data_IF_300016929186
#
_entry.id   IF_300016929186
#
_cell.length_a   1.000
_cell.length_b   1.000
_cell.length_c   1.000
_cell.angle_alpha   90.00
_cell.angle_beta   90.00
_cell.angle_gamma   90.00
#
_symmetry.space_group_name_H-M   'P 1'
#
loop_
_entity.id
_entity.type
_entity.pdbx_description
1 polymer ?
#
# COMPACT_ATOMS: atom_id res chain seq x y z
N UNK A 1 -1.78 45.54 -12.33
CA UNK A 1 -1.91 44.02 -12.54
C UNK A 1 -2.61 43.60 -12.29
N UNK A 2 -3.38 43.09 -12.78
CA UNK A 2 -4.98 42.74 -12.86
C UNK A 2 -5.43 41.80 -12.07
N UNK A 3 -6.57 41.63 -10.99
CA UNK A 3 -7.00 40.32 -10.44
C UNK A 3 -7.16 39.35 -11.42
N UNK A 4 -7.00 39.00 -12.41
CA UNK A 4 -7.35 38.22 -12.88
C UNK A 4 -5.90 37.46 -13.15
N UNK A 5 -5.00 38.24 -13.70
CA UNK A 5 -3.50 37.73 -13.57
C UNK A 5 -3.10 36.91 -12.24
N UNK A 6 -3.83 37.52 -10.95
CA UNK A 6 -2.66 37.10 -9.85
C UNK A 6 -3.87 35.85 -9.24
N UNK A 7 -4.99 35.65 -10.11
CA UNK A 7 -6.11 34.53 -9.92
C UNK A 7 -4.96 32.89 -10.34
N UNK A 8 -4.56 33.42 -11.77
CA UNK A 8 -3.56 32.46 -12.85
C UNK A 8 -2.70 32.15 -12.46
N UNK A 9 -1.90 32.84 -11.42
CA UNK A 9 -1.21 32.87 -11.33
C UNK A 9 -0.78 31.55 -9.98
N UNK A 10 -1.84 32.15 -8.90
CA UNK A 10 -2.11 31.11 -7.84
C UNK A 10 -2.37 29.75 -8.11
N UNK A 11 -3.19 30.11 -9.47
CA UNK A 11 -3.98 28.03 -9.97
C UNK A 11 -2.59 27.74 -10.95
N UNK A 12 -1.84 27.91 -11.24
CA UNK A 12 0.18 27.68 -12.03
C UNK A 12 0.37 26.94 -10.55
N UNK A 13 0.89 27.95 -9.36
CA UNK A 13 1.38 27.43 -8.54
C UNK A 13 0.82 26.61 -7.51
N UNK A 14 -0.43 26.25 -7.26
CA UNK A 14 -1.33 24.97 -6.64
C UNK A 14 -0.93 24.50 -7.60
N UNK A 15 -0.80 24.30 -8.95
CA UNK A 15 -0.78 22.85 -9.57
C UNK A 15 0.26 22.24 -9.85
N UNK A 16 1.51 23.25 -9.56
CA UNK A 16 2.92 22.47 -9.60
C UNK A 16 2.60 22.35 -8.33
N UNK A 17 2.23 23.04 -7.06
CA UNK A 17 2.15 21.88 -5.51
C UNK A 17 1.70 20.75 -5.59
N UNK A 18 0.56 20.87 -6.44
CA UNK A 18 0.03 19.55 -6.45
C UNK A 18 0.53 18.44 -7.09
N UNK A 19 1.63 18.64 -8.78
CA UNK A 19 2.38 17.59 -9.17
C UNK A 19 3.56 17.52 -7.99
N UNK A 20 4.28 18.50 -7.04
CA UNK A 20 5.08 18.00 -6.72
C UNK A 20 4.77 17.06 -5.74
N UNK A 21 4.00 17.15 -4.45
CA UNK A 21 3.28 16.68 -3.49
C UNK A 21 2.74 14.91 -4.41
N UNK A 22 2.27 14.88 -5.82
CA UNK A 22 1.97 13.64 -6.10
C UNK A 22 2.81 12.76 -6.55
N UNK A 23 4.67 13.13 -6.90
CA UNK A 23 5.47 12.77 -7.32
C UNK A 23 6.06 12.45 -5.57
N UNK A 24 5.97 12.88 -4.55
CA UNK A 24 6.67 12.61 -3.46
C UNK A 24 5.73 11.20 -3.18
N UNK A 25 4.79 11.30 -3.34
CA UNK A 25 3.92 10.06 -2.98
C UNK A 25 4.23 8.63 -4.13
N UNK A 26 4.46 9.05 -4.93
CA UNK A 26 5.23 7.68 -5.77
C UNK A 26 6.32 7.49 -5.40
N UNK A 27 7.29 8.85 -5.01
CA UNK A 27 8.31 8.07 -4.62
C UNK A 27 8.84 7.50 -2.93
N UNK A 28 7.58 8.18 -2.28
CA UNK A 28 7.72 6.85 -0.85
C UNK A 28 7.05 5.73 -1.34
N UNK A 29 6.29 5.38 -2.07
CA UNK A 29 5.82 4.16 -2.29
C UNK A 29 6.46 3.16 -3.03
N UNK A 30 7.36 3.66 -4.10
CA UNK A 30 8.50 3.18 -4.52
C UNK A 30 9.69 2.83 -3.47
N UNK A 31 9.79 3.58 -2.81
CA UNK A 31 11.09 3.40 -1.23
C UNK A 31 10.55 2.49 -0.88
N UNK A 32 9.35 2.14 -0.44
CA UNK A 32 8.89 1.05 0.47
C UNK A 32 8.72 -0.13 -0.44
N UNK A 33 8.53 0.19 -1.95
CA UNK A 33 8.42 -1.51 -2.56
C UNK A 33 9.70 -2.10 -2.88
N UNK A 34 10.79 -1.10 -3.09
CA UNK A 34 12.40 -1.59 -2.80
C UNK A 34 12.93 -2.23 -1.31
N UNK A 35 12.52 -1.64 -0.58
CA UNK A 35 12.97 -2.06 1.07
C UNK A 35 12.24 -3.71 1.08
N UNK A 36 10.86 -3.98 0.53
CA UNK A 36 10.20 -4.91 0.90
C UNK A 36 10.82 -6.11 -0.41
N UNK A 37 11.47 -5.72 -1.53
CA UNK A 37 12.14 -6.64 -2.53
C UNK A 37 13.23 -6.80 -2.34
N UNK A 38 14.13 -6.07 -1.15
CA UNK A 38 15.33 -6.57 -1.19
C UNK A 38 15.18 -7.65 -0.07
N UNK A 39 13.85 -8.25 0.54
CA UNK A 39 13.68 -9.10 1.92
C UNK A 39 13.49 -10.46 1.26
N UNK A 40 12.83 -10.57 -0.19
CA UNK A 40 12.70 -11.57 -0.71
C UNK A 40 11.72 -11.34 -1.57
N UNK A 41 11.05 -12.46 -2.09
CA UNK A 41 10.50 -12.50 -3.03
C UNK A 41 8.62 -11.96 -2.96
N UNK A 42 8.09 -10.59 -3.13
CA UNK A 42 7.01 -9.67 -3.05
C UNK A 42 5.66 -10.33 -3.86
N UNK A 43 4.76 -10.82 -2.60
CA UNK A 43 3.49 -10.84 -3.63
C UNK A 43 2.77 -9.97 -3.14
N UNK A 44 1.56 -9.39 -3.88
CA UNK A 44 1.05 -8.23 -3.44
C UNK A 44 -0.70 -8.25 -3.61
N UNK A 45 -1.97 -8.06 -2.37
CA UNK A 45 -2.66 -8.32 -2.63
C UNK A 45 -3.53 -7.04 -2.70
N UNK A 46 -4.32 -6.58 -3.19
CA UNK A 46 -5.25 -5.42 -3.35
C UNK A 46 -6.52 -5.68 -3.03
N UNK A 47 -7.56 -4.90 -2.73
CA UNK A 47 -8.69 -5.02 -2.28
C UNK A 47 -9.29 -4.44 -3.30
N UNK A 48 -10.54 -5.20 -3.90
CA UNK A 48 -11.27 -5.19 -4.99
C UNK A 48 -12.25 -3.75 -4.93
N UNK A 49 -12.77 -3.47 -4.38
CA UNK A 49 -13.79 -2.84 -3.25
C UNK A 49 -13.28 -1.09 -4.12
N UNK A 50 -14.47 0.08 -4.78
CA UNK A 50 -14.75 0.93 -5.55
C UNK A 50 -14.96 2.31 -4.85
N UNK A 51 -15.56 1.33 -3.65
CA UNK A 51 -16.47 2.79 -2.92
C UNK A 51 -15.72 2.33 -1.21
N UNK A 52 -14.70 1.86 -0.88
CA UNK A 52 -13.59 1.55 0.58
C UNK A 52 -12.43 1.86 -0.14
N UNK A 53 -11.69 3.32 1.44
CA UNK A 53 -10.07 2.90 1.19
C UNK A 53 -9.80 2.00 0.60
N UNK A 54 -8.45 2.05 -0.32
CA UNK A 54 -7.95 0.66 -1.47
C UNK A 54 -7.05 0.60 0.13
N UNK A 55 -6.89 -0.80 0.50
CA UNK A 55 -5.75 -1.55 0.83
C UNK A 55 -5.27 -2.94 0.33
N UNK A 56 -3.90 -2.21 0.26
CA UNK A 56 -2.95 -3.11 -0.35
C UNK A 56 -1.64 -3.70 0.92
N UNK A 57 -1.78 -4.93 0.66
CA UNK A 57 -1.15 -6.27 1.47
C UNK A 57 -0.28 -6.25 0.84
N UNK A 58 0.72 -6.09 1.37
CA UNK A 58 2.61 -6.55 0.48
C UNK A 58 3.37 -7.98 1.75
N UNK A 59 3.43 -8.82 0.70
CA UNK A 59 3.74 -10.12 1.77
C UNK A 59 5.44 -10.21 0.85
N UNK A 60 6.05 -10.66 1.70
CA UNK A 60 7.76 -10.83 1.23
C UNK A 60 7.58 -12.27 1.94
N UNK A 61 8.03 -12.85 0.72
CA UNK A 61 8.31 -14.47 1.01
C UNK A 61 9.43 -15.13 1.02
N UNK A 62 9.85 -16.24 1.80
CA UNK A 62 11.06 -17.18 1.30
C UNK A 62 11.38 -18.24 0.17
N UNK A 63 12.23 -18.03 -0.27
CA UNK A 63 12.14 -19.43 -1.28
C UNK A 63 11.91 -20.90 -0.97
N UNK A 64 11.72 -21.14 0.69
CA UNK A 64 10.83 -22.01 1.29
C UNK A 64 9.24 -21.93 1.60
N UNK A 65 8.63 -20.67 0.83
CA UNK A 65 7.04 -20.61 0.93
C UNK A 65 6.99 -19.62 2.31
N UNK A 66 7.81 -19.27 3.22
CA UNK A 66 7.62 -19.16 4.54
C UNK A 66 7.29 -17.40 4.03
N UNK A 67 6.37 -16.90 5.25
CA UNK A 67 6.08 -15.18 5.09
C UNK A 67 7.08 -14.47 6.19
N UNK A 68 8.25 -14.13 5.16
CA UNK A 68 9.44 -13.37 6.27
C UNK A 68 9.04 -11.96 6.42
N UNK A 69 8.41 -11.38 5.92
CA UNK A 69 7.86 -9.72 6.17
C UNK A 69 6.28 -9.58 5.46
N UNK A 70 5.35 -9.08 6.09
CA UNK A 70 3.89 -8.25 6.28
C UNK A 70 3.58 -7.25 6.10
N UNK A 71 3.46 -6.65 5.23
CA UNK A 71 3.10 -4.94 5.63
C UNK A 71 1.94 -4.48 4.64
N UNK A 72 0.88 -3.74 5.47
CA UNK A 72 -0.29 -2.92 4.71
C UNK A 72 -0.13 -1.76 4.99
N UNK A 73 -0.93 -1.32 3.74
CA UNK A 73 -1.12 0.09 3.44
C UNK A 73 -2.43 0.92 3.29
N UNK A 74 -3.10 0.83 4.12
CA UNK A 74 -4.31 1.29 4.58
C UNK A 74 -4.54 2.86 3.73
N UNK A 75 -5.64 3.37 2.58
CA UNK A 75 -5.48 4.54 1.96
C UNK A 75 -4.89 5.32 0.50
N UNK A 76 -5.00 6.22 -0.22
CA UNK A 76 -3.83 7.01 -0.97
C UNK A 76 -3.16 8.25 -0.49
N UNK A 77 -2.66 8.24 0.73
CA UNK A 77 -2.02 9.18 1.07
C UNK A 77 -0.71 8.62 1.21
N UNK A 78 0.36 10.09 1.34
CA UNK A 78 1.41 10.22 1.80
C UNK A 78 2.05 9.93 3.20
N UNK A 79 0.78 9.74 3.84
CA UNK A 79 0.69 9.70 5.46
C UNK A 79 0.23 8.02 5.81
N UNK A 80 -0.05 7.56 4.80
CA UNK A 80 -0.53 5.93 5.15
C UNK A 80 1.04 5.58 5.31
N UNK A 81 1.21 5.56 6.42
CA UNK A 81 2.77 4.73 7.27
C UNK A 81 2.10 3.00 6.88
N UNK A 82 3.32 2.25 6.11
CA UNK A 82 3.57 0.87 6.19
C UNK A 82 3.15 0.68 7.43
N UNK A 83 2.10 -0.59 7.75
CA UNK A 83 1.82 -0.91 8.91
C UNK A 83 2.62 -2.59 9.04
N UNK A 84 3.43 -2.86 9.50
CA UNK A 84 3.92 -4.00 9.82
C UNK A 84 2.75 -4.76 10.09
N UNK A 85 2.38 -6.03 9.89
CA UNK A 85 1.38 -7.28 10.29
C UNK A 85 2.17 -8.64 10.95
N UNK A 86 2.67 -8.22 12.35
CA UNK A 86 4.13 -9.55 13.15
C UNK A 86 2.93 -10.94 12.86
N UNK A 87 1.96 -10.46 12.92
CA UNK A 87 0.58 -11.33 13.57
C UNK A 87 0.65 -12.38 11.97
N UNK A 88 1.44 -12.01 10.79
CA UNK A 88 1.39 -12.97 9.93
C UNK A 88 2.63 -13.70 9.36
N UNK A 89 4.13 -12.73 9.97
CA UNK A 89 5.15 -13.51 9.86
C UNK A 89 5.13 -14.66 10.23
N UNK A 90 5.87 -15.30 9.46
CA UNK A 90 6.36 -16.91 10.04
C UNK A 90 4.81 -17.75 9.62
N UNK A 91 4.24 -18.01 9.09
CA UNK A 91 3.23 -18.55 8.34
C UNK A 91 3.38 -19.03 7.16
N UNK A 92 2.85 -20.42 6.87
CA UNK A 92 3.36 -20.65 5.63
C UNK A 92 2.24 -20.63 4.93
N UNK A 93 2.77 -20.01 3.39
CA UNK A 93 1.74 -19.38 2.66
C UNK A 93 1.23 -20.72 1.91
N UNK A 94 -0.14 -20.66 1.23
CA UNK A 94 -1.40 -19.95 1.77
C UNK A 94 -1.56 -19.62 3.22
N UNK A 95 -2.05 -18.55 3.40
CA UNK A 95 -2.47 -18.35 4.77
C UNK A 95 -3.63 -18.96 4.92
N UNK A 96 -4.25 -19.79 6.28
CA UNK A 96 -5.80 -20.25 5.85
C UNK A 96 -6.75 -19.46 6.51
N UNK A 97 -7.92 -19.25 6.55
CA UNK A 97 -9.07 -18.13 6.43
C UNK A 97 -9.39 -18.01 7.73
N UNK A 98 -8.90 -19.03 8.83
CA UNK A 98 -9.16 -18.96 10.56
C UNK A 98 -8.10 -18.02 11.32
N UNK A 99 -6.69 -18.38 10.33
CA UNK A 99 -5.86 -17.21 10.95
C UNK A 99 -5.88 -15.72 10.63
N UNK A 100 -6.95 -15.51 9.35
CA UNK A 100 -7.26 -13.99 9.07
C UNK A 100 -8.39 -13.98 10.22
N UNK A 101 -9.23 -14.65 10.26
CA UNK A 101 -10.68 -13.74 10.90
C UNK A 101 -10.86 -12.65 11.41
N UNK A 102 -9.58 -12.96 12.74
CA UNK A 102 -9.53 -11.64 13.42
C UNK A 102 -8.99 -10.52 13.41
N UNK A 103 -9.06 -9.98 11.66
CA UNK A 103 -8.45 -8.93 11.10
C UNK A 103 -9.45 -8.09 10.67
N UNK A 104 -9.43 -6.64 10.70
CA UNK A 104 -10.33 -5.97 9.92
C UNK A 104 -10.67 -6.88 8.41
N UNK A 105 -12.14 -6.88 8.16
CA UNK A 105 -13.26 -7.16 6.69
C UNK A 105 -12.25 -6.77 5.28
N UNK A 106 -11.59 -5.27 5.24
CA UNK A 106 -11.19 -5.07 3.98
C UNK A 106 -9.37 -5.92 3.84
N UNK A 107 -9.08 -6.05 4.98
CA UNK A 107 -7.59 -6.91 5.16
C UNK A 107 -7.76 -8.50 4.68
N UNK A 108 -8.71 -8.91 5.46
CA UNK A 108 -9.29 -10.16 4.97
C UNK A 108 -9.43 -10.65 3.16
N UNK A 109 -10.17 -9.56 3.05
CA UNK A 109 -10.26 -9.12 1.76
C UNK A 109 -8.83 -8.92 0.35
N UNK A 110 -7.73 -8.61 0.86
CA UNK A 110 -6.56 -8.40 0.23
C UNK A 110 -5.59 -9.06 0.36
N UNK A 111 -5.85 -9.98 1.67
CA UNK A 111 -4.92 -11.54 1.95
C UNK A 111 -5.73 -12.74 1.26
N UNK A 112 -6.98 -12.74 0.98
CA UNK A 112 -7.62 -13.82 0.05
C UNK A 112 -7.25 -13.30 -1.95
N UNK A 113 -7.09 -12.36 -2.23
CA UNK A 113 -6.97 -11.81 -3.35
C UNK A 113 -5.07 -11.73 -3.51
N UNK A 114 -4.31 -11.82 -2.56
CA UNK A 114 -2.89 -12.13 -2.60
C UNK A 114 -2.65 -13.61 -2.79
N UNK A 115 -3.39 -14.26 -2.17
CA UNK A 115 -2.69 -15.80 -2.27
C UNK A 115 -4.12 -16.63 -2.98
N UNK A 116 -5.06 -16.15 -3.67
CA UNK A 116 -6.08 -16.73 -5.19
C UNK A 116 -5.97 -16.71 -6.32
N UNK A 117 -4.19 -16.28 -6.84
CA UNK A 117 -3.58 -16.04 -7.69
C UNK A 117 -2.32 -16.80 -7.72
#
# INVERSE_FOLDING_TARGET
MDETTWLIVLALCAWGGQIALGFLQIRAFNRMLQSLAKRGQVKIGKTRSRWKPRTIVVFVEDESHRIIDAKVMRGVTIFARPKSLPDLIGLSSPINHEQVMHLDKPLQEAINVAFSN
#
